data_IF_894665097906
#
_entry.id   IF_894665097906
#
_cell.length_a   1.000
_cell.length_b   1.000
_cell.length_c   1.000
_cell.angle_alpha   90.00
_cell.angle_beta   90.00
_cell.angle_gamma   90.00
#
_symmetry.space_group_name_H-M   'P 1'
#
loop_
_entity.id
_entity.type
_entity.pdbx_description
1 polymer ?
#
# COMPACT_ATOMS: atom_id res chain seq x y z
N UNK A 1 23.14 22.84 -5.81
CA UNK A 1 22.36 22.20 -6.74
C UNK A 1 20.91 22.04 -5.91
N UNK A 2 20.17 22.75 -6.56
CA UNK A 2 18.38 22.76 -5.41
C UNK A 2 17.53 21.44 -5.60
N UNK A 3 17.39 20.76 -4.28
CA UNK A 3 17.21 19.35 -4.00
C UNK A 3 15.63 19.52 -5.27
N UNK A 4 14.94 20.34 -5.49
CA UNK A 4 13.66 20.34 -5.95
C UNK A 4 14.08 19.46 -7.68
N UNK A 5 15.16 19.61 -7.97
CA UNK A 5 15.32 19.51 -9.67
C UNK A 5 16.09 17.76 -9.77
N UNK A 6 16.21 17.08 -8.70
CA UNK A 6 16.05 15.35 -8.42
C UNK A 6 15.11 14.77 -8.53
N UNK A 7 13.69 15.70 -7.96
CA UNK A 7 12.11 15.16 -8.50
C UNK A 7 11.57 14.99 -9.69
N UNK A 8 12.28 16.66 -10.67
CA UNK A 8 12.17 16.68 -11.87
C UNK A 8 12.62 15.86 -12.99
N UNK A 9 13.64 15.07 -12.58
CA UNK A 9 14.35 14.59 -13.70
C UNK A 9 13.63 12.94 -14.09
N UNK A 10 14.37 12.62 -14.94
CA UNK A 10 13.51 11.34 -15.63
C UNK A 10 13.71 10.32 -14.53
N UNK A 11 15.16 10.06 -13.83
CA UNK A 11 15.62 9.02 -13.01
C UNK A 11 14.40 9.16 -11.63
N UNK A 12 14.66 10.28 -11.37
CA UNK A 12 13.58 10.79 -9.58
C UNK A 12 12.03 10.40 -9.99
N UNK A 13 11.53 10.61 -11.49
CA UNK A 13 10.26 10.12 -11.86
C UNK A 13 9.84 8.53 -11.12
N UNK A 14 11.13 7.80 -12.29
CA UNK A 14 10.91 5.87 -11.97
C UNK A 14 10.79 5.66 -10.85
N UNK A 15 11.49 6.12 -10.38
CA UNK A 15 12.20 5.73 -8.70
C UNK A 15 11.21 6.09 -7.92
N UNK A 16 9.92 6.99 -7.89
CA UNK A 16 9.02 7.35 -6.92
C UNK A 16 8.00 6.30 -7.40
N UNK A 17 8.16 6.04 -8.62
CA UNK A 17 6.97 5.20 -9.95
C UNK A 17 7.64 3.07 -8.93
N UNK A 18 8.96 3.33 -8.89
CA UNK A 18 9.34 1.94 -8.70
C UNK A 18 8.75 1.86 -7.31
N UNK A 19 9.71 2.88 -6.30
CA UNK A 19 8.96 2.51 -4.81
C UNK A 19 7.39 2.47 -4.80
N UNK A 20 6.51 3.52 -5.00
CA UNK A 20 5.00 3.68 -4.62
C UNK A 20 4.41 2.01 -5.38
N UNK A 21 5.28 1.45 -6.37
CA UNK A 21 4.29 0.65 -7.34
C UNK A 21 4.71 -1.22 -5.98
N UNK A 22 5.93 -1.30 -5.21
CA UNK A 22 6.27 -2.20 -4.63
C UNK A 22 5.13 -1.52 -2.92
N UNK A 23 5.18 -0.30 -2.32
CA UNK A 23 4.19 -0.75 -1.83
C UNK A 23 3.00 -0.98 -1.84
N UNK A 24 2.10 -0.89 -2.99
CA UNK A 24 1.05 -1.61 -3.57
C UNK A 24 0.99 -3.38 -3.37
N UNK A 25 2.48 -4.04 -3.99
CA UNK A 25 2.25 -4.98 -3.86
C UNK A 25 2.60 -5.37 -2.64
N UNK A 26 3.01 -4.97 -1.79
CA UNK A 26 3.55 -5.19 -0.18
C UNK A 26 1.58 -4.86 0.00
N UNK A 27 0.94 -4.67 -0.07
CA UNK A 27 -0.70 -3.94 0.59
C UNK A 27 -1.00 -5.07 0.08
N UNK A 28 -1.32 -5.59 -1.14
CA UNK A 28 -1.83 -7.10 -1.97
C UNK A 28 -1.02 -7.78 -1.16
N UNK A 29 0.07 -8.42 -0.94
CA UNK A 29 0.11 -9.68 -0.67
C UNK A 29 -0.27 -9.78 1.21
N UNK A 30 -0.12 -8.56 2.01
CA UNK A 30 -1.17 -8.30 3.22
C UNK A 30 -2.51 -8.72 3.13
N UNK A 31 -3.39 -8.06 2.26
CA UNK A 31 -4.12 -7.97 1.54
C UNK A 31 -5.18 -9.37 1.51
N UNK A 32 -4.55 -9.80 0.83
CA UNK A 32 -4.61 -11.41 0.12
C UNK A 32 -4.05 -11.92 1.21
N UNK A 33 -3.11 -12.35 2.27
CA UNK A 33 -3.05 -13.13 3.07
C UNK A 33 -4.26 -13.20 4.45
N UNK A 34 -4.67 -11.42 4.85
CA UNK A 34 -5.63 -11.48 5.61
C UNK A 34 -7.07 -12.17 5.07
N UNK A 35 -7.15 -12.12 3.99
CA UNK A 35 -8.56 -12.29 3.11
C UNK A 35 -8.66 -14.25 3.04
N UNK A 36 -7.37 -14.55 2.96
CA UNK A 36 -7.13 -16.01 2.93
C UNK A 36 -7.37 -16.89 4.36
N UNK A 37 -7.47 -16.09 5.59
CA UNK A 37 -8.06 -16.56 6.82
C UNK A 37 -9.22 -17.22 6.58
N UNK A 38 -10.01 -16.63 5.67
CA UNK A 38 -11.11 -16.98 5.46
C UNK A 38 -11.17 -19.09 5.26
N UNK A 39 -10.12 -19.30 4.63
CA UNK A 39 -10.39 -20.96 4.25
C UNK A 39 -10.15 -21.74 5.33
N UNK A 40 -9.71 -21.05 6.30
CA UNK A 40 -9.05 -21.84 7.73
C UNK A 40 -10.19 -22.66 8.43
N UNK A 41 -11.94 -22.16 7.96
CA UNK A 41 -13.05 -23.18 8.14
C UNK A 41 -13.29 -22.94 9.70
N UNK A 42 -12.78 -22.19 10.47
CA UNK A 42 -13.18 -22.19 11.82
C UNK A 42 -14.30 -21.14 12.08
N UNK A 43 -15.08 -21.18 10.90
CA UNK A 43 -16.17 -20.23 11.18
C UNK A 43 -16.13 -18.86 10.85
N UNK A 44 -14.77 -18.48 10.29
CA UNK A 44 -13.97 -16.94 10.24
C UNK A 44 -13.56 -16.12 11.25
N UNK A 45 -13.52 -16.96 12.53
CA UNK A 45 -12.95 -16.23 14.13
C UNK A 45 -11.43 -15.70 13.74
N UNK A 46 -10.74 -16.46 12.98
CA UNK A 46 -9.09 -15.62 12.44
C UNK A 46 -9.40 -14.89 11.80
N UNK A 47 -10.34 -14.56 10.70
CA UNK A 47 -10.51 -13.62 9.84
C UNK A 47 -10.66 -12.18 10.82
N UNK A 48 -12.04 -12.40 11.51
CA UNK A 48 -12.58 -11.38 12.21
C UNK A 48 -11.24 -11.26 13.09
N UNK A 49 -10.35 -11.92 13.93
CA UNK A 49 -9.69 -11.48 14.80
C UNK A 49 -8.50 -10.96 14.10
N UNK A 50 -8.00 -10.87 12.79
CA UNK A 50 -7.20 -9.68 11.89
C UNK A 50 -7.31 -9.30 11.59
N UNK A 51 -9.04 -8.95 10.94
CA UNK A 51 -10.14 -7.71 10.50
C UNK A 51 -10.32 -6.68 11.76
N UNK A 52 -10.83 -7.35 13.16
CA UNK A 52 -10.37 -5.97 14.13
C UNK A 52 -8.70 -5.40 14.51
N UNK A 53 -7.90 -6.50 14.41
CA UNK A 53 -6.49 -6.05 14.44
C UNK A 53 -5.97 -4.99 13.32
N UNK A 54 -6.31 -5.15 12.23
CA UNK A 54 -5.77 -4.30 10.99
C UNK A 54 -6.77 -3.08 11.62
N UNK A 55 -8.22 -3.27 11.67
CA UNK A 55 -8.81 -2.03 11.60
C UNK A 55 -8.54 -1.04 12.86
N UNK A 56 -8.10 -1.74 13.63
CA UNK A 56 -8.12 -0.92 14.99
C UNK A 56 -6.55 -0.23 15.73
N UNK A 57 -5.49 -1.22 15.02
CA UNK A 57 -4.27 -0.75 14.76
C UNK A 57 -3.76 0.92 13.65
N UNK A 58 -3.06 1.85 14.74
CA UNK A 58 -3.20 3.22 14.65
C UNK A 58 -1.73 3.28 12.90
N UNK A 59 -1.19 2.31 13.18
CA UNK A 59 -0.04 2.08 12.32
C UNK A 59 -0.78 2.14 10.88
N UNK A 60 -1.53 0.74 10.71
CA UNK A 60 -2.32 0.87 9.43
C UNK A 60 -3.45 1.66 9.24
N UNK A 61 -4.11 2.30 10.19
CA UNK A 61 -4.70 3.39 9.65
C UNK A 61 -3.55 4.63 8.90
N UNK A 62 -2.35 4.75 8.91
CA UNK A 62 -1.63 5.50 8.57
C UNK A 62 -0.98 5.08 7.30
N UNK A 63 -1.39 4.06 7.58
CA UNK A 63 -0.64 2.90 6.00
C UNK A 63 -1.96 3.21 4.68
N UNK A 64 -3.49 3.21 5.65
CA UNK A 64 -4.04 3.22 4.72
C UNK A 64 -4.20 4.78 4.27
N UNK A 65 -4.08 5.92 4.71
CA UNK A 65 -3.47 6.99 3.93
C UNK A 65 -3.12 6.99 2.92
N UNK A 66 -1.62 7.16 3.67
CA UNK A 66 -0.26 6.27 2.85
C UNK A 66 -0.91 5.55 1.09
N UNK A 67 -1.50 4.37 0.81
CA UNK A 67 -2.13 4.02 0.18
C UNK A 67 -2.47 4.56 -0.57
N UNK A 68 -3.69 5.14 -0.07
CA UNK A 68 -4.64 6.42 -0.92
C UNK A 68 -3.89 7.34 -1.73
N UNK A 69 -3.13 7.69 -1.37
CA UNK A 69 -2.19 9.10 -1.69
C UNK A 69 -0.95 8.43 -2.39
N UNK A 70 -0.94 7.26 -2.89
CA UNK A 70 -0.03 6.36 -3.64
C UNK A 70 -0.37 5.83 -4.75
N UNK A 71 -1.80 5.26 -4.47
CA UNK A 71 -2.58 4.61 -5.47
C UNK A 71 -2.99 6.13 -6.74
N UNK A 72 -3.34 7.41 -6.42
CA UNK A 72 -3.25 8.32 -6.83
C UNK A 72 -1.88 9.08 -7.40
N UNK A 73 -0.90 8.90 -6.84
CA UNK A 73 0.41 9.36 -7.63
C UNK A 73 0.70 8.27 -8.44
N UNK A 74 0.55 7.17 -8.25
CA UNK A 74 0.79 6.18 -9.31
C UNK A 74 -0.05 6.19 -10.33
N UNK A 75 -1.16 6.33 -10.60
CA UNK A 75 -2.51 6.73 -11.27
C UNK A 75 -1.74 7.71 -12.00
N UNK A 76 -1.22 8.85 -11.76
CA UNK A 76 -0.91 10.04 -12.18
C UNK A 76 0.06 10.16 -13.13
N UNK A 77 1.13 9.19 -12.67
CA UNK A 77 2.53 9.06 -12.92
C UNK A 77 2.71 8.18 -14.29
N UNK A 78 1.88 7.15 -14.27
CA UNK A 78 1.77 6.18 -15.31
C UNK A 78 1.06 6.66 -16.38
N UNK A 79 0.17 7.60 -16.14
CA UNK A 79 0.19 8.43 -17.36
C UNK A 79 0.31 9.58 -18.35
N UNK A 80 1.34 10.12 -17.23
CA UNK A 80 2.47 11.34 -17.22
C UNK A 80 3.68 10.49 -18.22
#
# INVERSE_FOLDING_TARGET
>A
MTWKAYFTSSIGKKLVMAITGIFLVLFLIVHAGANSCIFLNDQGETYNAVAHFLSHNWIIRFLELGLFVGIIALIVQGLI
#
